data_IF_699433092312
#
_entry.id   IF_699433092312
#
_cell.length_a   1.000
_cell.length_b   1.000
_cell.length_c   1.000
_cell.angle_alpha   90.00
_cell.angle_beta   90.00
_cell.angle_gamma   90.00
#
_symmetry.space_group_name_H-M   'P 1'
#
loop_
_entity.id
_entity.type
_entity.pdbx_description
1 polymer ?
#
# COMPACT_ATOMS: atom_id res chain seq x y z
N UNK A 1 -36.69 -30.50 26.00
CA UNK A 1 -35.57 -30.73 24.71
C UNK A 1 -35.74 -30.35 23.54
N UNK A 2 -37.16 -29.35 22.89
CA UNK A 2 -37.11 -29.11 21.56
C UNK A 2 -36.06 -27.34 21.83
N UNK A 3 -36.10 -26.78 23.29
CA UNK A 3 -35.62 -25.53 23.19
C UNK A 3 -34.02 -25.44 23.52
N UNK A 4 -33.84 -26.45 23.42
CA UNK A 4 -31.57 -26.86 23.28
C UNK A 4 -31.55 -26.91 22.16
N UNK A 5 -32.29 -27.74 20.74
CA UNK A 5 -32.13 -28.20 19.41
C UNK A 5 -32.08 -27.00 18.93
N UNK A 6 -33.12 -25.52 19.30
CA UNK A 6 -33.26 -24.15 18.08
C UNK A 6 -32.19 -23.33 19.23
N UNK A 7 -31.24 -23.02 20.47
CA UNK A 7 -30.25 -23.10 20.72
C UNK A 7 -28.67 -23.18 19.94
N UNK A 8 -28.83 -24.44 19.63
CA UNK A 8 -27.90 -25.20 19.20
C UNK A 8 -27.30 -24.56 17.86
N UNK A 9 -28.54 -24.48 17.12
CA UNK A 9 -28.63 -23.87 15.45
C UNK A 9 -28.81 -22.45 15.51
N UNK A 10 -28.89 -21.77 16.44
CA UNK A 10 -28.63 -20.19 16.39
C UNK A 10 -27.03 -19.88 17.19
N UNK A 11 -26.08 -20.73 17.64
CA UNK A 11 -24.83 -20.76 17.47
C UNK A 11 -24.04 -20.99 16.14
N UNK A 12 -24.37 -22.24 15.82
CA UNK A 12 -24.13 -22.59 14.53
C UNK A 12 -24.39 -21.78 13.39
N UNK A 13 -24.76 -20.84 13.26
CA UNK A 13 -25.40 -19.98 12.33
C UNK A 13 -24.21 -18.73 12.47
N UNK A 14 -24.25 -18.65 13.75
CA UNK A 14 -23.51 -17.12 14.07
C UNK A 14 -22.21 -17.53 13.66
N UNK A 15 -21.12 -18.51 13.79
CA UNK A 15 -19.84 -19.15 13.35
C UNK A 15 -19.87 -18.98 12.27
N UNK A 16 -21.27 -19.54 11.02
CA UNK A 16 -20.48 -19.19 9.70
C UNK A 16 -20.24 -18.05 8.93
N UNK A 17 -20.49 -17.14 9.64
CA UNK A 17 -20.94 -15.69 9.35
C UNK A 17 -19.10 -14.89 9.50
N UNK A 18 -18.86 -15.21 10.33
CA UNK A 18 -17.16 -14.88 11.09
C UNK A 18 -16.05 -15.14 9.63
N UNK A 19 -16.42 -16.41 9.09
CA UNK A 19 -14.72 -16.53 7.76
C UNK A 19 -15.14 -15.95 6.78
N UNK A 20 -16.74 -15.66 6.74
CA UNK A 20 -16.59 -14.31 5.36
C UNK A 20 -16.38 -13.60 5.22
N UNK A 21 -16.26 -12.75 6.69
CA UNK A 21 -16.07 -11.61 6.76
C UNK A 21 -14.49 -10.95 7.02
N UNK A 22 -13.34 -12.15 7.36
CA UNK A 22 -12.63 -12.44 7.25
C UNK A 22 -11.98 -12.40 5.95
N UNK A 23 -12.19 -13.02 4.98
CA UNK A 23 -12.05 -12.95 3.49
C UNK A 23 -12.13 -11.80 3.13
N UNK A 24 -13.20 -11.33 3.36
CA UNK A 24 -14.02 -9.86 2.37
C UNK A 24 -12.78 -8.26 2.82
N UNK A 25 -12.53 -8.61 4.13
CA UNK A 25 -11.06 -8.04 4.75
C UNK A 25 -9.41 -7.59 3.93
N UNK A 26 -9.52 -9.04 3.73
CA UNK A 26 -8.35 -9.55 3.41
C UNK A 26 -7.63 -8.89 2.11
N UNK A 27 -7.18 -8.25 1.23
CA UNK A 27 -7.17 -8.42 -0.26
C UNK A 27 -7.19 -7.39 -0.87
N UNK A 28 -7.42 -7.04 -1.59
CA UNK A 28 -7.71 -5.92 -2.65
C UNK A 28 -7.13 -4.47 -2.78
N UNK A 29 -6.33 -3.88 -3.60
CA UNK A 29 -6.10 -2.87 -3.54
C UNK A 29 -7.07 -1.89 -3.55
N UNK A 30 -7.19 -0.75 -3.09
CA UNK A 30 -8.27 0.31 -2.93
C UNK A 30 -7.29 1.46 -3.44
N UNK A 31 -8.14 2.10 -4.49
CA UNK A 31 -7.19 3.37 -4.74
C UNK A 31 -7.94 4.49 -4.10
N UNK A 32 -6.75 5.64 -3.94
CA UNK A 32 -7.07 6.87 -2.97
C UNK A 32 -7.49 7.45 -3.89
N UNK A 33 -8.31 8.34 -3.65
CA UNK A 33 -8.36 9.91 -4.94
C UNK A 33 -7.94 10.86 -3.87
N UNK A 34 -7.11 11.22 -4.78
CA UNK A 34 -6.54 12.42 -4.91
C UNK A 34 -7.18 13.66 -4.21
N UNK A 35 -7.07 14.13 -3.14
CA UNK A 35 -7.65 15.10 -2.81
C UNK A 35 -6.29 16.52 -2.80
N UNK A 36 -6.45 17.47 -3.14
CA UNK A 36 -5.16 18.59 -3.14
C UNK A 36 -3.64 18.68 -2.85
N UNK A 37 -3.30 17.96 -2.67
CA UNK A 37 -1.88 18.00 -1.80
C UNK A 37 -1.66 17.29 -0.69
N UNK A 38 -2.51 16.73 -0.12
CA UNK A 38 -2.37 15.90 1.36
C UNK A 38 -2.24 14.33 1.07
N UNK A 39 -1.05 14.06 1.75
CA UNK A 39 -0.52 12.81 1.62
C UNK A 39 -1.02 12.30 3.62
N UNK A 40 -1.65 11.60 3.44
CA UNK A 40 -1.96 11.26 4.64
C UNK A 40 -0.70 10.98 5.99
N UNK A 41 -0.56 10.90 6.92
CA UNK A 41 0.32 10.95 7.68
C UNK A 41 0.86 9.32 7.87
N UNK A 42 -0.21 8.72 8.09
CA UNK A 42 0.48 6.98 8.55
C UNK A 42 1.64 7.07 7.24
N UNK A 43 1.06 7.34 5.59
CA UNK A 43 1.75 6.94 4.66
C UNK A 43 2.82 7.27 4.86
N UNK A 44 2.94 8.88 5.08
CA UNK A 44 4.34 9.78 4.90
C UNK A 44 5.37 9.01 6.14
N UNK A 45 4.46 8.55 7.31
CA UNK A 45 5.59 8.08 8.56
C UNK A 45 5.96 6.43 8.33
N UNK A 46 5.30 5.65 7.49
CA UNK A 46 5.55 4.79 6.97
C UNK A 46 6.65 4.66 5.80
N UNK A 47 6.78 5.65 4.99
CA UNK A 47 7.67 5.86 4.26
C UNK A 47 9.29 6.29 4.54
N UNK A 48 8.74 7.09 5.94
CA UNK A 48 9.94 7.62 6.50
C UNK A 48 10.69 6.37 7.24
N UNK A 49 9.91 5.88 8.05
CA UNK A 49 10.86 4.68 8.68
C UNK A 49 11.32 3.43 8.09
N UNK A 50 10.72 3.37 6.50
CA UNK A 50 11.22 2.70 5.98
C UNK A 50 12.80 2.25 4.67
N UNK A 51 12.98 3.81 4.96
CA UNK A 51 13.85 4.92 4.42
C UNK A 51 15.22 4.98 5.94
N UNK A 52 14.74 4.34 6.74
CA UNK A 52 15.86 4.95 8.03
C UNK A 52 17.44 3.68 7.79
N UNK A 53 16.92 2.82 7.27
CA UNK A 53 17.61 1.61 6.51
C UNK A 53 18.42 1.87 5.15
N UNK A 54 18.02 2.51 4.52
CA UNK A 54 18.74 2.89 2.89
C UNK A 54 18.96 3.71 2.78
N UNK A 55 20.57 3.57 2.38
CA UNK A 55 21.15 4.50 2.19
C UNK A 55 21.60 4.81 0.42
N UNK A 56 21.81 6.18 0.01
CA UNK A 56 22.15 6.12 -1.61
C UNK A 56 21.22 6.93 -2.20
N UNK A 57 19.82 7.08 -1.58
CA UNK A 57 19.01 7.65 -2.10
C UNK A 57 17.86 8.43 -1.32
N UNK A 58 17.64 9.18 -1.45
CA UNK A 58 16.16 10.58 -0.78
C UNK A 58 14.71 10.14 -1.62
N UNK A 59 13.83 9.74 -0.94
CA UNK A 59 12.53 9.53 -1.26
C UNK A 59 11.60 10.83 -0.84
N UNK A 60 11.34 11.65 -1.51
CA UNK A 60 10.09 12.31 -1.46
C UNK A 60 8.29 11.97 -1.95
N UNK A 61 7.90 12.03 -0.84
CA UNK A 61 6.39 11.81 -1.43
C UNK A 61 5.96 12.53 -2.04
N UNK A 62 4.73 12.62 -3.29
CA UNK A 62 4.16 12.93 -4.05
C UNK A 62 3.08 12.97 -3.70
N UNK A 63 2.23 11.56 -3.69
CA UNK A 63 1.31 11.55 -4.04
C UNK A 63 0.86 9.99 -3.12
N UNK A 64 -0.34 9.54 -2.41
CA UNK A 64 -0.40 8.22 -1.78
C UNK A 64 -1.68 8.06 -2.95
N UNK A 65 -1.24 6.41 -4.17
CA UNK A 65 -2.31 6.01 -4.85
C UNK A 65 -2.81 5.14 -4.29
N UNK A 66 -3.22 4.20 -3.54
CA UNK A 66 -3.51 2.96 -3.39
C UNK A 66 -2.75 2.45 -1.85
N UNK A 67 -3.90 1.81 -1.29
CA UNK A 67 -3.44 1.02 0.25
C UNK A 67 -4.50 -0.39 -0.31
N UNK A 68 -3.61 -1.18 0.14
CA UNK A 68 -4.14 -3.23 0.51
C UNK A 68 -3.95 -2.99 2.10
N UNK A 69 -4.91 -3.67 2.88
CA UNK A 69 -5.17 -3.91 3.89
C UNK A 69 -4.48 -5.47 3.94
N UNK A 70 -3.97 -5.73 4.80
CA UNK A 70 -3.25 -6.96 5.11
C UNK A 70 -3.28 -7.33 6.75
N UNK A 71 -2.03 -8.27 6.68
CA UNK A 71 -1.72 -8.29 8.51
C UNK A 71 -0.66 -6.47 8.35
N UNK A 72 -1.58 -5.49 8.66
CA UNK A 72 -0.95 -4.48 8.56
C UNK A 72 -1.15 -3.92 7.14
N UNK A 73 -0.54 -2.77 6.47
CA UNK A 73 -0.76 -2.03 5.06
C UNK A 73 -0.04 -2.01 4.42
N UNK A 74 -0.12 -2.53 3.16
CA UNK A 74 0.44 -1.75 2.21
C UNK A 74 0.17 -0.52 1.39
N UNK A 75 1.00 0.16 1.00
CA UNK A 75 0.91 1.78 0.45
C UNK A 75 1.81 1.79 -1.15
N UNK A 76 0.87 2.05 -1.89
CA UNK A 76 1.55 2.05 -2.98
C UNK A 76 1.34 4.32 -3.48
N UNK A 77 2.55 4.28 -3.21
CA UNK A 77 3.57 5.79 -2.56
C UNK A 77 4.25 6.43 -4.07
N UNK A 78 3.46 7.68 -5.09
CA UNK A 78 4.06 8.15 -6.18
C UNK A 78 5.25 9.03 -4.97
N UNK A 79 6.44 8.99 -5.78
CA UNK A 79 7.82 9.25 -5.18
C UNK A 79 8.48 10.25 -6.32
N UNK A 80 9.48 10.77 -6.05
CA UNK A 80 10.34 11.53 -6.78
C UNK A 80 11.52 11.09 -6.16
N UNK A 81 12.88 10.80 -6.66
CA UNK A 81 13.52 9.59 -5.71
C UNK A 81 15.19 10.72 -6.48
N UNK A 82 15.87 10.75 -5.65
CA UNK A 82 17.26 11.78 -5.79
C UNK A 82 18.03 10.42 -5.87
N UNK A 83 19.24 10.34 -6.30
CA UNK A 83 20.39 9.96 -5.73
C UNK A 83 21.08 10.69 -4.49
N UNK A 84 21.96 10.12 -3.63
CA UNK A 84 22.79 10.89 -3.02
C UNK A 84 23.92 11.38 -3.89
N UNK A 85 24.42 11.70 -4.59
CA UNK A 85 25.33 11.75 -5.65
C UNK A 85 25.57 13.37 -5.67
N UNK A 86 27.00 13.58 -6.31
CA UNK A 86 27.04 15.27 -7.30
C UNK A 86 26.02 14.98 -8.26
N UNK A 87 25.56 16.10 -8.65
CA UNK A 87 24.55 16.62 -9.73
C UNK A 87 23.50 15.93 -9.74
N UNK A 88 22.72 15.33 -8.87
CA UNK A 88 21.65 14.09 -8.97
C UNK A 88 20.42 14.67 -10.31
N UNK A 89 20.16 13.58 -10.91
CA UNK A 89 18.86 13.49 -11.65
C UNK A 89 17.98 12.24 -10.86
N UNK A 90 16.95 13.44 -10.53
CA UNK A 90 15.63 12.53 -10.28
C UNK A 90 14.81 12.08 -10.84
N UNK A 91 14.48 11.26 -10.16
CA UNK A 91 13.40 10.29 -11.26
C UNK A 91 12.02 10.05 -10.51
N UNK A 92 10.74 9.51 -11.12
CA UNK A 92 9.68 9.22 -10.83
C UNK A 92 9.40 7.41 -10.22
N UNK A 93 9.00 7.30 -9.40
CA UNK A 93 8.82 5.78 -9.30
C UNK A 93 7.65 5.74 -8.21
N UNK A 94 6.63 4.63 -8.44
CA UNK A 94 5.58 4.09 -7.70
C UNK A 94 6.82 3.45 -6.25
N UNK A 95 6.74 3.74 -5.36
CA UNK A 95 7.30 2.95 -4.18
C UNK A 95 5.97 2.54 -3.19
N UNK A 96 6.39 0.82 -3.12
CA UNK A 96 5.27 0.24 -2.61
C UNK A 96 6.08 -0.12 -1.01
N UNK A 97 5.40 -0.03 0.31
CA UNK A 97 5.37 0.46 1.18
C UNK A 97 5.02 -0.65 2.26
N UNK A 98 5.11 -1.72 2.66
CA UNK A 98 4.53 -2.01 4.00
C UNK A 98 4.91 -1.69 5.08
N UNK A 99 3.78 -1.58 6.43
CA UNK A 99 3.94 -1.48 7.64
C UNK A 99 3.14 -2.47 8.19
N UNK A 100 3.74 -3.03 9.29
CA UNK A 100 3.12 -3.83 9.70
C UNK A 100 2.39 -3.76 11.42
N UNK A 101 1.90 -4.50 11.80
CA UNK A 101 1.00 -4.20 12.92
C UNK A 101 1.51 -3.35 14.10
N UNK A 102 2.92 -3.91 14.24
CA UNK A 102 3.86 -3.20 15.19
C UNK A 102 4.74 -2.01 15.19
N UNK A 103 4.40 -1.35 13.75
CA UNK A 103 5.02 0.34 13.49
C UNK A 103 6.47 0.08 12.73
N UNK A 104 6.61 -1.22 11.94
CA UNK A 104 8.03 -1.41 11.55
C UNK A 104 7.53 -1.40 9.54
N UNK A 105 8.42 -0.88 9.00
CA UNK A 105 8.30 -0.22 7.41
C UNK A 105 9.21 -0.68 6.70
N UNK A 106 9.27 -1.06 5.79
CA UNK A 106 9.77 -1.48 5.11
C UNK A 106 9.04 -1.16 3.14
N UNK A 107 10.48 -0.75 2.76
CA UNK A 107 10.07 -0.96 0.77
C UNK A 107 10.18 -2.13 0.31
N UNK A 108 9.36 -2.97 -0.25
CA UNK A 108 9.34 -4.25 -1.10
C UNK A 108 8.96 -3.99 -2.33
N UNK A 109 9.06 -2.83 -3.16
CA UNK A 109 8.92 -2.96 -4.39
C UNK A 109 9.06 -1.34 -4.63
N UNK A 110 10.04 -1.53 -5.75
CA UNK A 110 10.00 0.15 -6.67
C UNK A 110 10.18 -0.04 -8.05
N UNK A 111 9.12 0.49 -8.66
CA UNK A 111 8.69 0.47 -9.91
C UNK A 111 9.02 2.13 -10.83
N UNK A 112 10.08 1.75 -11.25
CA UNK A 112 10.68 2.80 -11.89
C UNK A 112 9.60 3.87 -12.84
N UNK A 113 9.18 4.93 -13.15
CA UNK A 113 8.37 5.19 -13.87
C UNK A 113 9.41 6.01 -15.34
N UNK A 114 9.55 5.17 -16.61
CA UNK A 114 10.01 5.75 -17.59
C UNK A 114 9.10 6.89 -18.46
N UNK A 115 9.31 8.23 -18.10
CA UNK A 115 7.91 9.40 -18.30
C UNK A 115 7.89 8.90 -20.33
N UNK A 116 9.43 9.22 -20.72
CA UNK A 116 9.78 9.53 -22.18
C UNK A 116 9.43 8.03 -23.15
N UNK A 117 9.63 6.78 -22.20
CA UNK A 117 9.10 5.28 -23.10
C UNK A 117 7.65 5.38 -22.98
N UNK A 118 7.15 5.49 -21.70
CA UNK A 118 5.50 5.43 -22.05
C UNK A 118 4.95 6.22 -23.15
N UNK A 119 5.29 7.67 -23.29
CA UNK A 119 5.12 9.09 -24.20
C UNK A 119 4.94 8.38 -25.44
N UNK A 120 5.94 7.41 -25.80
CA UNK A 120 6.29 6.66 -27.19
C UNK A 120 4.44 6.30 -27.76
N UNK A 121 3.97 6.89 -29.02
CA UNK A 121 3.12 5.67 -29.68
C UNK A 121 3.43 4.57 -29.70
N UNK A 122 2.42 3.49 -29.24
CA UNK A 122 2.70 1.87 -29.30
C UNK A 122 2.09 1.97 -30.74
N UNK A 123 3.38 1.09 -31.89
CA UNK A 123 3.36 0.94 -33.36
C UNK A 123 2.63 -0.07 -33.18
N UNK A 124 1.18 -0.50 -33.18
CA UNK A 124 0.18 -1.38 -33.40
C UNK A 124 0.18 -1.53 -34.87
N UNK A 125 0.98 -2.40 -35.24
CA UNK A 125 0.92 -3.16 -36.63
C UNK A 125 -0.35 -4.32 -36.59
#
# INVERSE_FOLDING_TARGET
MKKFVALFLSLALFCAVLPAIAETLAGGWEMIPQEEGKIPEEAKAALEKAQETLLGASYKPLALLGTQLVAGTNYCILCEISPVVPNPVPHFALVYVYADLEGNATITNIADLDIAGLSQPSVQE
#
